data_IF_807234471714
#
_entry.id   IF_807234471714
#
_cell.length_a   1.000
_cell.length_b   1.000
_cell.length_c   1.000
_cell.angle_alpha   90.00
_cell.angle_beta   90.00
_cell.angle_gamma   90.00
#
_symmetry.space_group_name_H-M   'P 1'
#
loop_
_entity.id
_entity.type
_entity.pdbx_description
1 polymer ?
#
# COMPACT_ATOMS: atom_id res chain seq x y z
N UNK A 1 -48.92 -1.06 22.40
CA UNK A 1 -48.29 -0.50 20.88
C UNK A 1 -47.46 0.16 20.61
N UNK A 2 -46.51 0.60 21.85
CA UNK A 2 -45.24 1.55 22.42
C UNK A 2 -44.01 0.19 22.44
N UNK A 3 -44.31 -0.76 22.72
CA UNK A 3 -43.71 -1.78 23.74
C UNK A 3 -43.01 -2.62 22.42
N UNK A 4 -44.07 -2.98 21.13
CA UNK A 4 -43.35 -3.90 20.13
C UNK A 4 -42.71 -2.43 18.68
N UNK A 5 -42.42 -1.40 18.48
CA UNK A 5 -41.79 -0.50 18.31
C UNK A 5 -40.65 -0.56 18.63
N UNK A 6 -40.32 -0.67 19.62
CA UNK A 6 -38.64 -0.37 20.99
C UNK A 6 -38.02 -2.06 20.28
N UNK A 7 -38.93 -2.79 20.03
CA UNK A 7 -38.50 -4.18 19.48
C UNK A 7 -38.00 -4.21 18.27
N UNK A 8 -38.88 -3.57 17.45
CA UNK A 8 -38.15 -3.40 16.00
C UNK A 8 -37.35 -2.05 15.95
N UNK A 9 -37.21 -1.48 16.54
CA UNK A 9 -35.95 0.11 16.32
C UNK A 9 -34.25 -0.98 17.34
N UNK A 10 -34.33 -2.00 18.21
CA UNK A 10 -33.47 -2.34 18.40
C UNK A 10 -32.99 -3.41 17.02
N UNK A 11 -34.32 -4.18 16.65
CA UNK A 11 -33.41 -5.18 15.55
C UNK A 11 -32.84 -4.05 14.74
N UNK A 12 -33.27 -3.48 13.91
CA UNK A 12 -32.71 -2.87 12.83
C UNK A 12 -31.63 -1.94 13.19
N UNK A 13 -31.23 -1.49 14.93
CA UNK A 13 -29.91 -0.90 15.01
C UNK A 13 -28.70 -2.24 15.09
N UNK A 14 -29.46 -3.35 15.71
CA UNK A 14 -28.68 -4.78 15.30
C UNK A 14 -28.22 -5.18 14.00
N UNK A 15 -28.68 -4.45 13.23
CA UNK A 15 -28.28 -5.08 11.48
C UNK A 15 -27.62 -3.68 11.25
N UNK A 16 -27.87 -2.48 11.77
CA UNK A 16 -27.15 -1.71 11.02
C UNK A 16 -25.56 -1.68 11.87
N UNK A 17 -25.46 -2.25 13.09
CA UNK A 17 -24.13 -2.51 13.71
C UNK A 17 -23.51 -3.75 13.19
N UNK A 18 -23.86 -4.22 12.33
CA UNK A 18 -22.97 -5.71 11.80
C UNK A 18 -22.37 -5.28 10.99
N UNK A 19 -22.72 -3.75 10.08
CA UNK A 19 -21.43 -3.81 9.14
C UNK A 19 -20.11 -2.85 9.44
N UNK A 20 -19.50 -4.15 9.85
CA UNK A 20 -18.35 -4.51 10.42
C UNK A 20 -17.45 -4.26 9.14
N UNK A 21 -16.81 -3.41 8.47
CA UNK A 21 -15.90 -3.35 7.50
C UNK A 21 -14.67 -4.02 7.97
N UNK A 22 -14.63 -5.51 7.71
CA UNK A 22 -13.38 -6.39 7.42
C UNK A 22 -12.55 -5.36 7.44
N UNK A 23 -11.52 -4.25 8.33
CA UNK A 23 -10.26 -3.65 8.05
C UNK A 23 -9.40 -5.08 7.63
N UNK A 24 -8.76 -5.28 6.46
CA UNK A 24 -7.69 -6.18 6.25
C UNK A 24 -6.59 -5.23 6.44
N UNK A 25 -6.11 -5.52 7.75
CA UNK A 25 -4.38 -4.72 7.56
C UNK A 25 -3.51 -4.65 6.43
N UNK A 26 -3.28 -3.54 6.05
CA UNK A 26 -2.96 -2.98 4.68
C UNK A 26 -1.34 -3.93 5.03
N UNK A 27 -1.29 -4.72 4.36
CA UNK A 27 -0.22 -5.52 4.17
C UNK A 27 1.62 -4.89 3.47
N UNK A 28 1.95 -3.96 4.04
CA UNK A 28 2.43 -2.78 3.28
C UNK A 28 3.65 -2.18 3.90
N UNK A 29 4.38 -2.23 3.23
CA UNK A 29 5.44 -1.42 4.15
C UNK A 29 6.22 0.10 3.30
N UNK A 30 5.75 1.32 3.77
CA UNK A 30 5.63 2.34 2.75
C UNK A 30 6.77 3.65 3.55
N UNK A 31 7.17 4.46 2.75
CA UNK A 31 8.55 5.40 2.80
C UNK A 31 7.98 7.12 1.94
N UNK A 32 7.59 7.68 1.73
CA UNK A 32 7.68 8.63 0.98
C UNK A 32 8.67 9.15 0.11
N UNK A 33 9.26 9.38 -0.87
CA UNK A 33 10.11 10.08 -1.51
C UNK A 33 10.01 10.20 -3.03
N UNK A 34 11.14 11.54 -3.55
CA UNK A 34 10.88 11.96 -4.82
C UNK A 34 10.78 11.10 -5.77
N UNK A 35 11.70 9.80 -5.75
CA UNK A 35 10.54 8.72 -6.85
C UNK A 35 10.52 7.41 -5.61
N UNK A 36 8.96 6.74 -6.10
CA UNK A 36 8.61 5.57 -5.68
C UNK A 36 8.65 4.91 -6.09
N UNK A 37 9.54 3.12 -5.62
CA UNK A 37 9.86 2.10 -6.37
C UNK A 37 8.91 1.47 -5.48
N UNK A 38 7.91 0.69 -6.10
CA UNK A 38 7.18 -0.32 -6.34
C UNK A 38 7.78 -1.71 -5.92
N UNK A 39 7.40 -2.35 -4.79
CA UNK A 39 8.19 -4.01 -4.62
C UNK A 39 6.90 -4.77 -3.96
N UNK A 40 7.12 -5.66 -4.84
CA UNK A 40 6.15 -6.78 -4.93
C UNK A 40 6.50 -8.62 -4.59
N UNK A 41 6.41 -9.05 -3.29
CA UNK A 41 6.89 -9.96 -2.62
C UNK A 41 6.07 -11.19 -2.16
N UNK A 42 6.64 -11.81 -1.57
CA UNK A 42 5.73 -13.02 -0.71
C UNK A 42 6.46 -12.92 0.40
N UNK A 43 5.72 -12.05 1.09
CA UNK A 43 6.78 -12.31 2.29
C UNK A 43 5.90 -13.57 2.98
N UNK A 44 4.59 -14.27 3.09
CA UNK A 44 4.05 -15.25 3.62
C UNK A 44 3.81 -16.63 2.98
N UNK A 45 3.46 -17.19 2.83
CA UNK A 45 3.55 -18.65 2.30
C UNK A 45 2.08 -19.29 1.51
N UNK A 46 1.38 -18.52 2.50
CA UNK A 46 -0.76 -18.83 1.76
C UNK A 46 -1.47 -18.04 2.03
N UNK A 47 -2.27 -17.28 1.03
CA UNK A 47 -3.78 -16.55 1.43
C UNK A 47 -4.24 -18.22 1.84
N UNK A 48 -4.87 -18.02 3.02
CA UNK A 48 -5.78 -18.87 3.80
C UNK A 48 -7.40 -18.22 3.16
N UNK A 49 -8.15 -19.61 3.41
CA UNK A 49 -9.70 -19.27 2.97
C UNK A 49 -10.28 -18.49 2.87
N UNK A 50 -9.94 -17.18 3.90
CA UNK A 50 -9.99 -15.84 4.03
C UNK A 50 -9.78 -15.09 3.72
N UNK A 51 -8.72 -15.29 2.69
CA UNK A 51 -7.73 -13.80 2.53
C UNK A 51 -7.08 -13.87 3.53
N UNK A 52 -6.67 -14.26 4.83
CA UNK A 52 -5.43 -13.89 5.37
C UNK A 52 -4.18 -14.84 5.45
N UNK A 53 -3.29 -14.02 4.61
CA UNK A 53 -1.84 -14.45 4.56
C UNK A 53 -1.30 -14.81 5.58
N UNK A 54 -0.46 -16.21 5.75
CA UNK A 54 -0.13 -17.12 6.68
C UNK A 54 1.09 -17.65 6.78
N UNK A 55 1.95 -18.03 7.48
CA UNK A 55 3.07 -18.15 7.64
C UNK A 55 4.18 -17.33 7.08
N UNK A 56 4.55 -16.40 7.76
CA UNK A 56 5.89 -16.01 7.39
C UNK A 56 7.02 -16.41 6.89
N UNK A 57 7.73 -16.07 5.42
CA UNK A 57 8.74 -16.65 4.41
C UNK A 57 9.87 -15.62 4.95
N UNK A 58 10.98 -16.22 6.17
CA UNK A 58 12.05 -15.45 6.61
C UNK A 58 13.12 -14.87 5.45
N UNK A 59 13.35 -15.76 4.31
CA UNK A 59 14.08 -15.18 3.51
C UNK A 59 13.73 -14.17 2.54
N UNK A 60 11.99 -14.25 2.25
CA UNK A 60 11.40 -13.97 1.31
C UNK A 60 11.64 -12.40 2.36
N UNK A 61 11.07 -11.99 3.20
CA UNK A 61 11.53 -10.88 4.45
C UNK A 61 12.81 -10.40 3.96
N UNK A 62 13.84 -11.37 4.18
CA UNK A 62 15.19 -10.53 3.80
C UNK A 62 15.17 -9.89 2.32
N UNK A 63 14.79 -10.27 1.54
CA UNK A 63 14.67 -9.70 0.13
C UNK A 63 14.02 -8.29 0.18
N UNK A 64 12.83 -8.24 0.76
CA UNK A 64 12.03 -6.84 0.81
C UNK A 64 13.27 -5.87 1.86
N UNK A 65 13.49 -6.43 3.18
CA UNK A 65 14.55 -5.70 3.67
C UNK A 65 15.96 -5.43 2.98
N UNK A 66 16.56 -6.28 2.06
CA UNK A 66 17.22 -5.93 1.35
C UNK A 66 17.07 -4.79 0.55
N UNK A 67 15.60 -4.52 -0.12
CA UNK A 67 15.49 -3.46 -0.77
C UNK A 67 15.19 -2.11 -0.10
N UNK A 68 14.79 -2.45 1.25
CA UNK A 68 14.96 -1.10 2.25
C UNK A 68 15.87 -0.64 2.13
N UNK A 69 17.21 -1.70 3.02
CA UNK A 69 18.36 -1.51 2.76
C UNK A 69 19.21 -0.78 1.65
N UNK A 70 19.34 -1.28 0.76
CA UNK A 70 19.65 -0.33 -0.67
C UNK A 70 18.38 0.79 -1.18
N UNK A 71 17.76 1.23 -0.56
CA UNK A 71 17.43 2.59 -0.91
C UNK A 71 17.58 3.36 -0.25
N UNK A 72 17.71 2.86 1.52
CA UNK A 72 18.64 3.68 2.38
C UNK A 72 20.17 4.09 1.87
N UNK A 73 20.74 3.26 1.75
CA UNK A 73 22.29 3.28 1.43
C UNK A 73 22.16 4.46 0.11
N UNK A 74 21.17 3.99 -0.54
CA UNK A 74 20.75 5.53 -1.75
C UNK A 74 21.08 6.75 -1.43
N UNK A 75 19.97 6.60 -0.85
CA UNK A 75 19.10 8.26 0.14
C UNK A 75 20.50 8.70 1.02
N UNK A 76 21.16 8.22 1.59
CA UNK A 76 22.85 8.30 2.73
C UNK A 76 23.69 8.80 1.57
N UNK A 77 23.75 8.19 0.62
CA UNK A 77 25.12 8.46 -0.06
C UNK A 77 24.81 10.07 -1.54
N UNK A 78 25.51 10.93 -0.80
CA UNK A 78 25.66 12.23 -1.79
C UNK A 78 26.01 12.26 -2.82
N UNK A 79 27.10 11.37 -3.59
CA UNK A 79 26.85 10.55 -4.90
C UNK A 79 25.89 10.21 -5.56
N UNK A 80 24.96 9.68 -5.28
CA UNK A 80 23.98 8.78 -6.12
C UNK A 80 22.57 9.72 -5.62
N UNK A 81 22.05 9.86 -6.58
CA UNK A 81 21.23 11.17 -6.64
C UNK A 81 21.28 12.30 -5.95
N UNK A 82 21.68 13.04 -6.13
CA UNK A 82 22.23 14.33 -5.11
C UNK A 82 21.02 15.11 -5.38
N UNK A 83 20.02 15.66 -4.26
CA UNK A 83 18.61 15.99 -3.64
C UNK A 83 17.39 15.34 -4.04
N UNK A 84 17.76 13.80 -4.32
CA UNK A 84 16.24 13.37 -5.25
C UNK A 84 16.32 11.93 -4.05
N UNK A 85 14.94 11.93 -3.18
CA UNK A 85 15.08 11.11 -2.27
C UNK A 85 14.34 9.92 -3.20
N UNK A 86 14.74 8.60 -2.57
CA UNK A 86 13.73 7.00 -2.93
C UNK A 86 12.97 6.87 -2.05
N UNK A 87 11.48 6.34 -2.40
CA UNK A 87 10.77 6.21 -1.30
C UNK A 87 10.60 4.69 -1.48
N UNK A 88 9.50 4.20 -1.16
CA UNK A 88 9.17 2.68 -1.73
C UNK A 88 7.42 2.66 -0.78
N UNK A 89 7.24 1.80 -2.17
CA UNK A 89 5.31 1.18 -1.86
C UNK A 89 5.64 -0.59 -1.74
N UNK A 90 6.03 -1.14 -0.72
CA UNK A 90 6.37 -2.69 -0.63
C UNK A 90 5.04 -3.85 -0.41
N UNK A 91 4.07 -4.05 -1.14
CA UNK A 91 2.99 -5.02 -0.99
C UNK A 91 3.56 -6.44 -0.98
N UNK A 92 2.79 -7.48 0.03
CA UNK A 92 3.07 -8.73 0.10
C UNK A 92 1.63 -9.37 -0.65
N UNK A 93 1.52 -10.13 -1.12
CA UNK A 93 0.81 -11.23 -2.88
C UNK A 93 0.81 -12.47 -1.64
N UNK A 94 1.44 -12.61 -0.65
CA UNK A 94 1.13 -13.87 0.05
C UNK A 94 0.78 -15.27 -1.02
N UNK A 95 1.82 -15.50 -2.00
CA UNK A 95 1.37 -16.61 -3.29
C UNK A 95 0.22 -16.74 -3.83
N UNK A 96 -0.56 -15.24 -3.51
CA UNK A 96 -1.91 -15.61 -4.17
C UNK A 96 -1.55 -14.47 -5.62
N UNK A 97 -2.03 -15.63 -6.98
CA UNK A 97 -1.94 -14.50 -8.06
C UNK A 97 -3.06 -13.19 -8.16
N UNK A 98 -4.12 -13.43 -7.23
CA UNK A 98 -5.25 -12.42 -7.70
C UNK A 98 -5.01 -11.30 -6.79
N UNK A 99 -4.06 -11.50 -5.83
CA UNK A 99 -3.66 -10.44 -4.88
C UNK A 99 -2.52 -9.67 -5.45
N UNK A 100 -1.66 -10.69 -6.27
CA UNK A 100 -0.63 -10.54 -6.95
C UNK A 100 -1.03 -9.06 -8.22
N UNK A 101 -2.09 -10.21 -8.88
CA UNK A 101 -2.41 -8.78 -9.95
C UNK A 101 -3.36 -7.31 -9.55
N UNK A 102 -3.77 -7.34 -8.10
CA UNK A 102 -4.49 -6.26 -7.74
C UNK A 102 -3.57 -5.11 -7.20
N UNK A 103 -2.26 -6.03 -6.42
CA UNK A 103 -0.82 -4.98 -5.93
C UNK A 103 -0.52 -4.62 -7.29
N UNK A 104 -0.23 -5.24 -8.10
CA UNK A 104 0.60 -4.44 -8.79
C UNK A 104 0.16 -3.35 -9.63
N UNK A 105 -1.21 -3.74 -9.88
CA UNK A 105 -2.49 -2.79 -10.67
C UNK A 105 -2.19 -1.19 -9.76
N UNK A 106 -2.79 -1.45 -8.56
CA UNK A 106 -2.73 -0.27 -7.40
C UNK A 106 -1.14 0.51 -7.59
N UNK A 107 -0.05 -0.40 -7.55
CA UNK A 107 1.17 0.42 -7.53
C UNK A 107 1.85 1.47 -9.18
N UNK A 108 0.85 0.83 -10.32
CA UNK A 108 0.80 1.32 -11.57
C UNK A 108 -0.30 2.58 -11.26
N UNK A 109 -1.35 2.36 -10.53
CA UNK A 109 -2.80 3.18 -10.40
C UNK A 109 -1.96 4.90 -9.68
N UNK A 110 -0.95 4.07 -8.31
CA UNK A 110 -0.55 5.13 -7.42
C UNK A 110 0.43 5.61 -8.05
N UNK A 111 0.98 5.48 -9.35
CA UNK A 111 2.44 5.98 -9.95
C UNK A 111 1.69 6.87 -10.65
N UNK A 112 0.84 6.78 -11.42
CA UNK A 112 -0.02 7.95 -12.19
C UNK A 112 -0.21 9.09 -11.62
N UNK A 113 -1.07 8.73 -10.25
CA UNK A 113 -1.77 9.79 -9.43
C UNK A 113 -0.42 10.66 -8.80
N UNK A 114 0.68 10.23 -8.41
CA UNK A 114 2.08 10.73 -8.22
C UNK A 114 1.87 11.62 -9.03
N UNK A 115 2.38 10.97 -10.31
CA UNK A 115 3.03 11.56 -11.53
C UNK A 115 2.58 12.73 -11.83
N UNK A 116 0.84 13.38 -11.36
CA UNK A 116 -0.24 14.22 -12.05
C UNK A 116 0.02 15.23 -10.84
N UNK A 117 0.09 14.67 -9.70
CA UNK A 117 0.00 15.27 -8.52
C UNK A 117 1.02 16.15 -8.21
N UNK A 118 2.16 15.54 -8.73
CA UNK A 118 3.73 16.45 -8.58
C UNK A 118 3.66 17.48 -9.89
N UNK A 119 2.83 17.04 -10.94
CA UNK A 119 2.85 18.36 -12.05
C UNK A 119 2.32 19.12 -11.43
N UNK A 120 1.36 19.10 -11.20
CA UNK A 120 0.37 20.41 -10.46
C UNK A 120 1.19 21.06 -9.34
N UNK A 121 2.19 20.30 -8.41
CA UNK A 121 2.60 21.23 -7.14
C UNK A 121 4.03 22.22 -8.03
N UNK A 122 4.75 21.19 -9.15
CA UNK A 122 5.32 22.09 -9.67
C UNK A 122 4.94 22.89 -10.47
N UNK A 123 3.51 23.39 -11.49
CA UNK A 123 3.11 24.60 -11.76
C UNK A 123 2.62 25.33 -10.71
N UNK A 124 2.35 24.76 -9.62
CA UNK A 124 2.20 26.02 -8.46
C UNK A 124 2.89 26.99 -7.94
N UNK A 125 4.14 25.68 -8.36
CA UNK A 125 5.36 26.63 -7.63
C UNK A 125 5.98 27.15 -8.72
N UNK A 126 5.51 27.64 -10.14
CA UNK A 126 6.10 28.45 -11.43
C UNK A 126 7.47 27.80 -11.45
N UNK A 127 7.87 26.14 -11.52
CA UNK A 127 8.79 25.61 -11.78
C UNK A 127 8.49 25.36 -13.06
N UNK A 128 9.15 25.53 -14.26
CA UNK A 128 9.03 24.68 -15.22
C UNK A 128 9.09 23.55 -15.54
N UNK A 129 7.96 22.24 -15.98
CA UNK A 129 8.11 21.40 -16.21
C UNK A 129 9.01 20.58 -17.28
N UNK A 130 9.72 20.25 -16.88
CA UNK A 130 10.71 19.71 -17.81
C UNK A 130 10.50 18.20 -18.71
N UNK A 131 10.14 17.87 -19.94
CA UNK A 131 9.95 16.94 -20.78
C UNK A 131 10.77 15.91 -20.18
N UNK A 132 10.12 14.99 -20.56
CA UNK A 132 11.53 13.81 -19.87
C UNK A 132 11.80 13.08 -21.25
#
# INVERSE_FOLDING_TARGET
MVMSSCLMVTFLAMFLSCNGSHHVPRRTAYREGDIMLGGLFDLHQSAGDNGTCRDLHATNLGYAEAMIFAIESINDNNTLLPNVTLGFDIQDYCLSPAIAVESAYELVVKSDHRFFTRKLHKLERGQRVGQI
#
